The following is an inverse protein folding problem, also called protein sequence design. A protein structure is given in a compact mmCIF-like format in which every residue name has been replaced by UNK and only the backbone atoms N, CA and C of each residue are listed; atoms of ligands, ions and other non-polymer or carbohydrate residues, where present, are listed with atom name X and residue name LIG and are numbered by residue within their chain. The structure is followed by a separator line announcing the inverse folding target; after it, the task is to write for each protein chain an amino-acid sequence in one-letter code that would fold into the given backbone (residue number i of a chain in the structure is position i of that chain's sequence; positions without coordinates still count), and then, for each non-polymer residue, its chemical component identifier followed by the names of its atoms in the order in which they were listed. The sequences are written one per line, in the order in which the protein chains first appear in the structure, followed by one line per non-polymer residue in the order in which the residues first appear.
data_IF_364963733072
#
_entry.id   IF_364963733072
#
_cell.length_a   1.000
_cell.length_b   1.000
_cell.length_c   1.000
_cell.angle_alpha   90.00
_cell.angle_beta   90.00
_cell.angle_gamma   90.00
#
_symmetry.space_group_name_H-M   'P 1'
#
loop_
_entity.id
_entity.type
_entity.pdbx_description
1 polymer ?
#
# COMPACT_ATOMS: atom_id res chain seq x y z
N UNK A 1 8.95 6.23 -4.89
CA UNK A 1 9.29 7.49 -4.67
C UNK A 1 10.57 7.60 -4.67
N UNK A 2 11.41 9.30 -4.71
CA UNK A 2 12.45 9.45 -4.05
C UNK A 2 12.18 9.75 -2.42
N UNK A 3 13.82 9.72 -1.89
CA UNK A 3 13.88 9.76 -0.56
C UNK A 3 12.74 11.41 -0.11
N UNK A 4 12.71 11.72 1.40
CA UNK A 4 11.59 12.38 1.99
C UNK A 4 12.21 14.00 1.63
N UNK A 5 13.61 14.20 1.41
CA UNK A 5 14.40 15.46 1.25
C UNK A 5 14.40 15.79 -0.19
N UNK A 6 14.82 14.61 -1.04
CA UNK A 6 14.42 15.41 -2.69
C UNK A 6 13.39 15.70 -2.86
N UNK A 7 12.15 14.96 -2.32
CA UNK A 7 10.47 14.97 -2.43
C UNK A 7 10.68 16.82 -1.82
N UNK A 8 11.08 16.82 -0.63
CA UNK A 8 10.56 18.34 -0.59
C UNK A 8 11.14 19.24 -0.84
N UNK A 9 12.16 19.17 -1.34
CA UNK A 9 13.08 20.42 -2.54
C UNK A 9 12.42 20.34 -3.89
N UNK A 10 12.27 19.11 -4.50
CA UNK A 10 11.46 19.30 -5.68
C UNK A 10 9.95 19.14 -6.00
N UNK A 11 9.30 18.76 -4.83
CA UNK A 11 7.63 18.91 -5.13
C UNK A 11 7.38 20.83 -5.06
N UNK A 12 6.52 20.85 -6.02
CA UNK A 12 6.75 22.09 -6.88
C UNK A 12 5.10 22.57 -6.37
N UNK A 13 4.61 21.95 -5.18
CA UNK A 13 2.85 22.09 -4.55
C UNK A 13 1.73 21.98 -5.84
N UNK A 14 1.58 21.46 -6.99
CA UNK A 14 0.96 21.66 -8.11
C UNK A 14 -0.10 21.26 -8.13
N UNK A 15 -0.44 20.39 -7.16
CA UNK A 15 -1.59 19.58 -6.96
C UNK A 15 -1.78 18.72 -7.65
N UNK A 16 -1.20 18.32 -8.91
CA UNK A 16 -1.45 17.23 -10.18
C UNK A 16 -1.88 15.79 -9.81
N UNK A 17 -0.62 14.89 -8.35
CA UNK A 17 -1.39 14.28 -7.81
C UNK A 17 -2.31 14.02 -7.21
N UNK A 18 -2.85 14.81 -6.90
CA UNK A 18 -4.37 15.09 -5.89
C UNK A 18 -4.86 15.10 -6.92
N UNK A 19 -5.64 15.66 -8.23
CA UNK A 19 -6.17 15.57 -9.07
C UNK A 19 -6.81 14.34 -9.58
N UNK A 20 -5.88 13.80 -10.06
CA UNK A 20 -5.36 12.23 -11.04
C UNK A 20 -5.53 11.21 -9.75
N UNK A 21 -5.94 11.35 -8.37
CA UNK A 21 -6.11 10.13 -7.38
C UNK A 21 -7.35 9.87 -7.79
N UNK A 22 -7.66 8.70 -8.22
CA UNK A 22 -8.83 7.94 -8.91
C UNK A 22 -10.16 7.57 -7.48
N UNK A 23 -9.04 7.50 -6.85
CA UNK A 23 -9.46 6.89 -5.45
C UNK A 23 -9.86 7.77 -4.52
N UNK A 24 -9.27 9.15 -4.43
CA UNK A 24 -9.41 10.49 -3.82
C UNK A 24 -8.69 10.22 -2.75
N UNK A 25 -7.59 9.34 -2.01
CA UNK A 25 -7.04 9.19 -1.04
C UNK A 25 -5.89 10.70 -0.86
N UNK A 26 -5.12 11.19 -1.85
CA UNK A 26 -4.32 12.06 -2.00
C UNK A 26 -4.52 13.00 -1.89
N UNK A 27 -4.80 13.89 -0.41
CA UNK A 27 -5.24 15.51 0.17
C UNK A 27 -3.95 16.33 -0.23
N UNK A 28 -4.50 17.64 0.18
CA UNK A 28 -3.71 18.55 0.26
C UNK A 28 -3.35 19.01 2.04
N UNK A 29 -1.77 18.80 2.28
CA UNK A 29 -1.84 19.18 3.67
C UNK A 29 -1.37 20.52 4.19
N UNK A 30 -1.31 20.26 5.42
CA UNK A 30 -1.52 22.13 5.41
C UNK A 30 -0.28 22.94 5.03
N UNK A 31 1.27 22.38 4.81
CA UNK A 31 2.20 22.60 4.26
C UNK A 31 2.24 22.67 2.52
N UNK A 32 0.33 22.30 2.21
CA UNK A 32 0.60 22.12 0.25
C UNK A 32 1.34 21.06 -0.17
N UNK A 33 2.10 20.43 0.72
CA UNK A 33 2.03 19.13 0.10
C UNK A 33 1.02 18.00 -0.01
N UNK A 34 1.25 17.10 -1.08
CA UNK A 34 0.34 15.88 -0.74
C UNK A 34 0.32 14.94 0.34
N UNK A 35 -0.52 14.72 0.97
CA UNK A 35 -0.28 13.35 1.88
C UNK A 35 -1.82 12.37 1.52
N UNK A 36 -1.24 11.23 2.02
CA UNK A 36 -2.02 9.67 1.70
C UNK A 36 -2.92 9.98 3.00
N UNK A 37 -4.03 10.30 2.80
CA UNK A 37 -5.48 9.67 3.46
C UNK A 37 -5.98 8.48 3.95
N UNK A 38 -5.31 7.03 3.74
CA UNK A 38 -6.30 5.51 4.19
C UNK A 38 -7.64 5.67 5.21
N UNK A 39 -8.31 6.70 5.88
CA UNK A 39 -9.60 6.73 6.11
C UNK A 39 -9.97 6.87 4.60
N UNK A 40 -9.78 7.32 3.48
CA UNK A 40 -10.66 7.50 2.26
C UNK A 40 -10.73 6.20 1.37
N UNK A 41 -10.13 5.49 1.37
CA UNK A 41 -9.87 4.00 0.37
C UNK A 41 -8.67 3.85 0.64
N UNK A 42 -8.69 2.95 -0.58
CA UNK A 42 -7.14 2.34 -0.66
C UNK A 42 -6.17 2.70 -2.47
N UNK A 43 -5.33 2.79 -2.05
CA UNK A 43 -4.15 2.93 -3.30
C UNK A 43 -4.48 1.89 -4.59
N UNK A 44 -5.21 2.24 -5.65
CA UNK A 44 -5.58 0.81 -6.35
C UNK A 44 -3.88 0.61 -7.38
N UNK A 45 -3.01 1.19 -6.94
CA UNK A 45 -1.63 1.12 -8.17
C UNK A 45 -1.95 1.57 -9.31
N UNK A 46 -2.75 2.07 -10.08
CA UNK A 46 -2.78 2.40 -11.19
C UNK A 46 -2.05 3.33 -11.83
N UNK A 47 -1.14 3.90 -10.90
CA UNK A 47 0.10 5.26 -11.41
C UNK A 47 -0.25 6.71 -11.65
N UNK A 48 -2.10 6.81 -12.03
CA UNK A 48 -2.09 8.35 -12.15
C UNK A 48 -1.44 9.48 -11.99
N UNK A 49 -1.70 9.48 -10.51
CA UNK A 49 -0.40 10.32 -9.70
C UNK A 49 0.97 10.48 -10.09
N UNK A 50 1.62 9.32 -10.51
CA UNK A 50 2.91 9.34 -11.10
C UNK A 50 3.25 9.89 -12.60
N UNK A 51 2.25 9.44 -13.17
CA UNK A 51 2.00 9.99 -14.73
C UNK A 51 1.49 11.41 -14.61
N UNK A 52 0.98 12.10 -13.94
CA UNK A 52 0.87 13.31 -14.44
C UNK A 52 1.54 14.33 -13.46
N UNK A 53 2.39 13.95 -12.70
CA UNK A 53 3.47 14.98 -11.69
C UNK A 53 4.70 15.23 -12.95
N UNK A 54 4.71 16.61 -13.00
CA UNK A 54 5.67 16.98 -13.73
C UNK A 54 7.26 16.87 -13.32
N UNK A 55 7.46 16.74 -12.26
CA UNK A 55 8.55 16.59 -11.46
C UNK A 55 8.73 14.59 -11.58
N UNK A 56 9.74 14.88 -11.26
CA UNK A 56 10.88 12.91 -11.23
C UNK A 56 11.02 12.75 -9.98
N UNK A 57 9.65 12.45 -9.12
CA UNK A 57 9.83 12.48 -8.23
C UNK A 57 9.23 10.59 -7.86
N UNK A 58 8.66 10.35 -8.73
CA UNK A 58 8.04 8.93 -8.88
C UNK A 58 9.06 7.63 -9.51
N UNK A 59 9.42 6.78 -8.77
CA UNK A 59 9.75 5.61 -9.33
C UNK A 59 8.93 4.85 -10.21
N UNK A 60 9.70 4.06 -11.58
CA UNK A 60 8.98 3.33 -12.76
C UNK A 60 7.94 2.59 -11.58
N UNK A 61 6.77 1.94 -12.42
CA UNK A 61 5.76 1.20 -12.41
C UNK A 61 6.10 0.06 -12.16
N UNK A 62 7.68 -0.30 -13.10
CA UNK A 62 7.57 -1.90 -13.21
C UNK A 62 8.43 -1.87 -11.55
N UNK A 63 8.88 -1.45 -11.03
CA UNK A 63 9.44 -1.24 -9.10
C UNK A 63 8.45 -2.12 -8.98
N UNK A 64 8.69 -2.63 -7.72
CA UNK A 64 8.07 -3.18 -6.39
C UNK A 64 7.18 -1.94 -5.61
N UNK A 65 6.28 -1.90 -5.16
CA UNK A 65 6.01 -1.15 -4.39
C UNK A 65 6.09 -0.80 -2.83
N UNK A 66 6.56 -2.11 -2.56
CA UNK A 66 7.45 -2.37 -1.46
C UNK A 66 7.81 -3.73 -1.03
N UNK A 67 8.65 -3.75 0.03
CA UNK A 67 8.99 -5.14 -0.15
C UNK A 67 8.70 -5.79 1.54
N UNK A 68 7.11 -5.16 1.45
CA UNK A 68 6.38 -5.71 2.99
C UNK A 68 5.90 -6.72 2.96
N UNK A 69 6.49 -7.73 2.75
CA UNK A 69 5.89 -9.51 3.63
C UNK A 69 5.35 -10.09 4.63
N UNK A 70 4.03 -10.09 4.94
CA UNK A 70 3.34 -10.76 6.13
C UNK A 70 3.93 -12.15 6.25
N UNK A 71 4.88 -12.10 7.35
CA UNK A 71 5.54 -13.57 8.38
C UNK A 71 4.45 -14.09 9.52
N UNK A 72 4.24 -15.38 8.93
CA UNK A 72 3.37 -15.86 9.80
C UNK A 72 4.16 -16.23 11.42
N UNK A 73 4.30 -15.92 12.14
CA UNK A 73 4.57 -16.15 13.33
C UNK A 73 4.86 -17.46 13.68
N UNK A 74 6.03 -17.95 14.91
CA UNK A 74 5.70 -19.43 15.59
C UNK A 74 4.71 -20.04 16.68
N UNK A 75 4.13 -18.62 17.03
CA UNK A 75 2.59 -18.75 17.88
C UNK A 75 1.72 -19.21 17.19
N UNK A 76 1.38 -18.72 15.82
CA UNK A 76 0.38 -19.38 14.94
C UNK A 76 -0.27 -20.83 15.57
N UNK A 77 -1.38 -20.79 15.77
CA UNK A 77 -2.20 -21.81 16.22
C UNK A 77 -2.02 -22.91 15.30
N UNK A 78 -2.66 -22.90 13.93
CA UNK A 78 -2.07 -23.85 13.05
C UNK A 78 -0.97 -24.40 12.46
N UNK A 79 0.29 -23.98 13.08
CA UNK A 79 1.39 -24.14 13.07
C UNK A 79 1.41 -25.84 14.33
N UNK A 80 0.96 -25.21 15.32
CA UNK A 80 0.60 -26.14 16.57
C UNK A 80 -0.43 -27.56 16.09
N UNK A 81 -0.65 -27.49 15.53
CA UNK A 81 -1.77 -28.37 14.41
C UNK A 81 -3.10 -28.18 15.45
N UNK A 82 -3.79 -26.94 15.38
CA UNK A 82 -4.77 -26.61 16.15
C UNK A 82 -5.75 -26.29 14.87
N UNK A 83 -6.77 -26.57 14.83
CA UNK A 83 -7.62 -25.25 13.59
C UNK A 83 -7.96 -24.40 14.27
N UNK A 84 -7.49 -23.38 13.23
CA UNK A 84 -7.63 -21.98 13.48
C UNK A 84 -7.68 -21.13 12.31
N UNK A 85 -8.85 -20.57 11.95
CA UNK A 85 -9.09 -19.46 10.49
C UNK A 85 -8.96 -18.09 11.03
N UNK A 86 -8.79 -17.37 12.03
CA UNK A 86 -9.01 -16.29 12.24
C UNK A 86 -8.28 -15.63 11.27
N UNK A 87 -7.14 -15.41 11.26
CA UNK A 87 -6.29 -14.69 9.96
C UNK A 87 -6.77 -14.57 9.10
N UNK A 88 -7.38 -15.93 8.27
CA UNK A 88 -7.65 -16.32 6.99
C UNK A 88 -9.37 -15.23 6.76
N UNK A 89 -10.23 -15.59 8.03
CA UNK A 89 -11.49 -15.08 8.34
C UNK A 89 -11.95 -13.26 8.27
N UNK A 90 -10.22 -12.87 8.80
CA UNK A 90 -10.95 -11.49 8.82
C UNK A 90 -9.75 -10.71 7.67
N UNK A 91 -9.59 -12.01 6.85
CA UNK A 91 -8.62 -10.94 5.60
C UNK A 91 -10.00 -10.94 4.54
N UNK A 92 -10.20 -9.84 4.58
CA UNK A 92 -11.09 -9.90 3.11
C UNK A 92 -10.97 -9.84 1.79
N UNK A 93 -9.25 -9.95 1.40
CA UNK A 93 -8.95 -9.88 0.15
C UNK A 93 -8.60 -11.92 -0.24
N UNK A 94 -8.96 -12.49 1.20
CA UNK A 94 -8.41 -13.69 0.96
C UNK A 94 -6.93 -13.77 0.29
N UNK A 95 -5.95 -13.06 1.61
CA UNK A 95 -5.00 -13.49 0.91
C UNK A 95 -4.30 -14.16 1.21
N UNK A 96 -4.74 -14.72 2.64
CA UNK A 96 -4.14 -15.94 3.53
C UNK A 96 -4.83 -16.90 3.11
N UNK A 97 -4.11 -18.41 3.16
CA UNK A 97 -4.87 -19.64 2.72
C UNK A 97 -4.22 -20.56 3.71
N UNK A 98 -5.05 -21.25 4.65
CA UNK A 98 -4.58 -22.40 5.48
C UNK A 98 -4.77 -23.71 5.10
N UNK A 99 -3.35 -24.06 4.81
CA UNK A 99 -3.73 -25.97 4.11
C UNK A 99 -3.18 -26.91 5.53
N UNK A 100 -4.63 -27.31 5.81
CA UNK A 100 -4.35 -28.89 6.88
C UNK A 100 -4.24 -30.03 6.09
N UNK A 101 -3.60 -30.81 6.90
CA UNK A 101 -3.02 -32.21 6.18
C UNK A 101 -4.03 -32.66 6.62
N UNK A 102 -4.84 -32.96 5.67
CA UNK A 102 -6.03 -34.44 6.42
C UNK A 102 -5.61 -35.60 6.44
N UNK A 103 -6.18 -35.81 7.60
CA UNK A 103 -5.38 -37.15 8.26
C UNK A 103 -6.03 -38.34 7.39
N UNK A 104 -5.48 -39.06 6.77
CA UNK A 104 -5.75 -40.27 6.16
C UNK A 104 -5.55 -41.44 7.23
#
# INVERSE_FOLDING_TARGET
MVDEQTFTDHCTRCNQCVSQCETQIITKGDGGFPIVDFQRGECTFCYRCASACPESLFRPQQDDPWQLHAVISDSCLANKKIECRSCGDMCETQAIRSRYKSVG
#
